data_IF_412702511512
#
_entry.id   IF_412702511512
#
_cell.length_a   1.000
_cell.length_b   1.000
_cell.length_c   1.000
_cell.angle_alpha   90.00
_cell.angle_beta   90.00
_cell.angle_gamma   90.00
#
_symmetry.space_group_name_H-M   'P 1'
#
loop_
_entity.id
_entity.type
_entity.pdbx_description
1 polymer ?
#
# COMPACT_ATOMS: atom_id res chain seq x y z
N UNK A 1 7.46 -9.84 9.33
CA UNK A 1 6.40 -9.82 8.52
C UNK A 1 5.46 -8.96 9.01
N UNK A 2 5.06 -9.33 10.50
CA UNK A 2 4.02 -8.27 11.44
C UNK A 2 4.50 -8.07 12.43
N UNK A 3 4.11 -6.79 12.20
CA UNK A 3 4.76 -6.02 13.58
C UNK A 3 3.60 -5.48 14.19
N UNK A 4 3.00 -5.89 15.29
CA UNK A 4 2.00 -4.65 16.11
C UNK A 4 0.95 -4.68 15.40
N UNK A 5 -0.32 -5.40 15.11
CA UNK A 5 -1.49 -5.27 15.70
C UNK A 5 -1.58 -4.23 16.73
N UNK A 6 -2.12 -2.94 16.33
CA UNK A 6 -3.18 -2.37 17.69
C UNK A 6 -2.57 -1.79 18.72
N UNK A 7 -1.63 -0.48 18.95
CA UNK A 7 -1.16 0.64 19.50
C UNK A 7 -2.44 1.64 19.48
N UNK A 8 -3.47 1.58 18.96
CA UNK A 8 -5.13 2.70 19.07
C UNK A 8 -5.90 1.62 20.45
N UNK A 9 -6.62 0.25 20.29
CA UNK A 9 -7.06 0.00 21.39
C UNK A 9 -6.39 -0.43 22.64
N UNK A 10 -4.93 -0.07 22.51
CA UNK A 10 -4.39 -0.26 24.63
C UNK A 10 -4.14 1.16 24.62
N UNK A 11 -4.18 2.08 24.34
CA UNK A 11 -4.18 3.57 24.27
C UNK A 11 -5.42 3.85 24.94
N UNK A 12 -6.96 3.63 24.80
CA UNK A 12 -8.03 3.93 24.58
C UNK A 12 -8.01 3.34 26.48
N UNK A 13 -7.84 1.60 26.39
CA UNK A 13 -8.24 0.74 27.75
C UNK A 13 -6.54 1.70 28.99
N UNK A 14 -5.30 2.02 28.16
CA UNK A 14 -4.65 2.65 29.37
C UNK A 14 -5.51 3.68 29.73
N UNK A 15 -6.06 4.69 28.94
CA UNK A 15 -6.32 5.92 29.46
C UNK A 15 -7.68 5.68 30.34
N UNK A 16 -8.23 4.48 30.24
CA UNK A 16 -9.21 4.47 31.22
C UNK A 16 -9.27 4.21 32.70
N UNK A 17 -7.73 3.30 32.95
CA UNK A 17 -7.41 2.73 33.80
C UNK A 17 -6.24 4.09 34.79
N UNK A 18 -6.10 4.78 34.21
CA UNK A 18 -4.81 6.02 34.59
C UNK A 18 -5.41 7.34 35.47
N UNK A 19 -6.29 7.53 36.21
CA UNK A 19 -7.16 8.20 37.03
C UNK A 19 -6.88 8.14 38.13
N UNK A 20 -5.55 7.32 39.18
CA UNK A 20 -5.05 7.02 40.10
C UNK A 20 -3.81 6.48 40.08
N UNK A 21 -3.11 6.82 38.79
CA UNK A 21 -1.86 6.67 39.90
C UNK A 21 -0.68 7.67 39.99
N UNK A 22 0.31 7.93 41.17
CA UNK A 22 0.62 9.02 41.24
C UNK A 22 2.26 9.59 40.73
N UNK A 23 2.71 10.18 41.24
CA UNK A 23 3.82 10.90 39.98
C UNK A 23 5.07 9.66 38.91
N UNK A 24 4.83 9.08 38.41
CA UNK A 24 5.75 8.08 37.69
C UNK A 24 7.28 8.56 37.99
N UNK A 25 8.15 8.57 38.02
CA UNK A 25 9.37 9.10 37.51
C UNK A 25 9.30 8.40 35.85
N UNK A 26 9.46 9.36 34.93
CA UNK A 26 9.03 9.54 33.79
C UNK A 26 10.01 8.70 32.91
N UNK A 27 9.99 7.25 33.17
CA UNK A 27 11.33 6.36 32.59
C UNK A 27 10.98 6.93 30.95
N UNK A 28 11.94 7.35 30.49
CA UNK A 28 12.47 7.55 28.87
C UNK A 28 12.13 5.85 27.99
N UNK A 29 10.41 5.80 27.78
CA UNK A 29 10.12 4.61 27.01
C UNK A 29 10.81 5.24 26.36
N UNK A 30 11.54 4.79 25.06
CA UNK A 30 12.34 5.25 23.84
C UNK A 30 11.39 4.16 22.87
N UNK A 31 10.01 4.46 22.89
CA UNK A 31 9.35 3.99 22.05
C UNK A 31 9.81 3.77 20.43
N UNK A 32 10.34 2.56 20.65
CA UNK A 32 10.92 1.97 18.96
C UNK A 32 9.71 2.37 18.17
N UNK A 33 9.13 3.06 17.96
CA UNK A 33 7.78 3.15 16.55
C UNK A 33 8.46 2.00 15.65
N UNK A 34 7.10 1.44 15.17
CA UNK A 34 7.19 0.26 14.03
C UNK A 34 7.92 1.19 13.11
N UNK A 35 9.06 0.78 12.38
CA UNK A 35 9.14 1.73 11.38
C UNK A 35 8.27 1.37 9.81
N UNK A 36 7.79 0.48 9.89
CA UNK A 36 6.86 -0.22 8.79
C UNK A 36 5.52 0.48 8.63
N UNK A 37 5.03 1.42 9.09
CA UNK A 37 3.72 2.57 8.53
C UNK A 37 4.06 3.40 7.09
N UNK A 38 5.76 4.29 7.59
CA UNK A 38 6.04 5.41 6.58
C UNK A 38 6.00 4.27 5.25
N UNK A 39 6.93 2.95 5.13
CA UNK A 39 7.30 2.04 3.53
C UNK A 39 5.80 1.31 3.70
N UNK A 40 4.32 1.28 4.15
CA UNK A 40 3.53 0.92 3.74
C UNK A 40 2.58 1.60 3.40
N UNK A 41 3.15 3.31 3.69
CA UNK A 41 2.33 4.09 2.63
C UNK A 41 2.81 4.14 1.37
N UNK A 42 4.15 4.40 1.61
CA UNK A 42 5.17 4.62 0.61
C UNK A 42 4.60 3.11 -1.34
N UNK A 43 4.41 1.69 -0.52
CA UNK A 43 4.24 0.86 -1.12
C UNK A 43 3.01 1.35 -1.83
N UNK A 44 1.74 1.63 -0.66
CA UNK A 44 0.14 2.00 -1.64
C UNK A 44 0.63 2.84 -2.60
N UNK A 45 1.20 3.70 -2.34
CA UNK A 45 0.86 4.84 -3.49
C UNK A 45 1.33 4.32 -4.81
N UNK A 46 2.71 3.58 -4.90
CA UNK A 46 3.43 2.63 -5.43
C UNK A 46 2.46 1.87 -6.24
N UNK A 47 1.97 1.24 -5.55
CA UNK A 47 0.34 0.24 -6.39
C UNK A 47 -0.36 0.94 -7.36
N UNK A 48 -0.93 1.99 -6.51
CA UNK A 48 -1.99 2.76 -7.13
C UNK A 48 -1.36 3.62 -8.75
N UNK A 49 0.13 3.98 -8.42
CA UNK A 49 0.81 4.45 -9.79
C UNK A 49 0.90 3.26 -10.51
N UNK A 50 1.32 2.44 -10.42
CA UNK A 50 1.35 1.01 -11.23
C UNK A 50 -0.36 0.92 -11.77
N UNK A 51 -1.03 0.62 -11.23
CA UNK A 51 -2.74 0.57 -11.65
C UNK A 51 -3.31 1.67 -12.30
N UNK A 52 -2.86 2.74 -12.40
CA UNK A 52 -2.93 4.13 -13.07
C UNK A 52 -2.47 3.92 -14.08
N UNK A 53 -1.20 3.63 -14.67
CA UNK A 53 -0.97 3.63 -15.90
C UNK A 53 -0.93 2.16 -16.76
N UNK A 54 -1.44 1.17 -16.00
CA UNK A 54 -1.85 -0.10 -16.59
C UNK A 54 -3.28 0.27 -16.86
N UNK A 55 -4.10 1.29 -15.97
CA UNK A 55 -5.67 0.93 -16.92
C UNK A 55 -5.23 2.39 -18.02
N UNK A 56 -4.42 3.71 -18.12
CA UNK A 56 -4.07 3.99 -19.37
C UNK A 56 -3.70 3.51 -20.31
N UNK A 57 -2.96 2.74 -20.28
CA UNK A 57 -2.19 1.61 -21.33
C UNK A 57 -3.41 0.96 -22.00
N UNK A 58 -4.69 0.13 -20.96
CA UNK A 58 -5.55 -0.66 -21.57
C UNK A 58 -6.59 0.36 -21.86
N UNK A 59 -6.78 2.01 -21.71
CA UNK A 59 -7.76 2.35 -22.47
C UNK A 59 -7.19 3.38 -23.82
N UNK A 60 -5.84 3.52 -23.99
CA UNK A 60 -5.23 4.03 -24.80
C UNK A 60 -4.83 2.91 -25.76
N UNK A 61 -4.14 1.89 -25.44
CA UNK A 61 -3.26 1.07 -26.13
C UNK A 61 -4.24 -0.12 -26.82
N UNK A 62 -3.96 -0.94 -27.51
CA UNK A 62 -4.06 -1.98 -28.27
C UNK A 62 -4.26 -3.72 -27.13
N UNK A 63 -4.73 -3.93 -26.34
CA UNK A 63 -4.50 -5.00 -25.58
C UNK A 63 -4.65 -6.25 -26.61
N UNK A 64 -5.25 -6.14 -27.58
CA UNK A 64 -5.10 -7.01 -28.71
C UNK A 64 -3.90 -7.58 -29.42
N UNK A 65 -2.71 -6.58 -29.35
CA UNK A 65 -1.06 -6.90 -30.12
C UNK A 65 -0.49 -7.61 -28.77
N UNK A 66 -0.76 -7.71 -27.44
CA UNK A 66 -0.34 -8.32 -26.27
C UNK A 66 -1.05 -10.03 -26.31
N UNK A 67 -1.84 -10.10 -26.67
CA UNK A 67 -2.69 -11.74 -27.06
C UNK A 67 -2.83 -12.06 -28.27
N UNK A 68 -2.43 -11.27 -29.20
CA UNK A 68 -2.56 -11.68 -30.57
C UNK A 68 -1.00 -11.24 -31.31
N UNK A 69 -0.32 -11.98 -31.72
CA UNK A 69 0.94 -11.42 -32.33
C UNK A 69 0.44 -10.24 -33.36
N UNK A 70 1.12 -8.98 -33.51
CA UNK A 70 1.50 -8.38 -34.78
C UNK A 70 2.63 -8.88 -36.10
N UNK A 71 1.92 -8.83 -37.27
CA UNK A 71 3.32 -8.74 -38.49
C UNK A 71 3.85 -7.43 -38.09
N UNK A 72 4.87 -7.24 -39.40
CA UNK A 72 6.17 -6.70 -39.60
C UNK A 72 5.27 -5.24 -40.13
N UNK A 73 3.89 -5.41 -40.91
CA UNK A 73 2.73 -4.05 -41.36
C UNK A 73 2.08 -4.00 -40.57
N UNK A 74 2.15 -4.10 -39.05
CA UNK A 74 1.23 -3.76 -37.63
C UNK A 74 0.13 -4.60 -37.88
N UNK A 75 -0.63 -5.17 -38.62
CA UNK A 75 -1.95 -6.03 -38.45
C UNK A 75 -1.83 -7.14 -37.69
N UNK A 76 -2.81 -6.98 -36.52
CA UNK A 76 -3.20 -8.18 -35.55
C UNK A 76 -3.72 -9.77 -35.80
N UNK A 77 -3.38 -10.45 -35.80
CA UNK A 77 -3.82 -11.74 -36.66
C UNK A 77 -4.94 -12.24 -36.08
N UNK A 78 -5.88 -12.44 -36.71
CA UNK A 78 -7.54 -13.11 -36.54
C UNK A 78 -8.05 -11.75 -36.13
N UNK A 79 -7.73 -10.68 -36.55
CA UNK A 79 -9.08 -9.33 -36.58
C UNK A 79 -8.89 -8.98 -38.00
N UNK A 80 -10.25 -8.85 -38.80
CA UNK A 80 -10.20 -8.56 -39.96
C UNK A 80 -10.20 -6.69 -39.25
N UNK A 81 -9.38 -6.56 -40.09
CA UNK A 81 -8.97 -4.46 -40.23
C UNK A 81 -9.77 -3.85 -40.99
#
# INVERSE_FOLDING_TARGET
MFCCQNSDEKKFLTKKNIRQVGPIEKERRQSNHCTDIPFAIVFILFLFGLGAIAFYAFNIGSPFRLIHGSDSFGNVCGQRN
#
